data_IF_010730460053
#
_entry.id   IF_010730460053
#
_cell.length_a   1.000
_cell.length_b   1.000
_cell.length_c   1.000
_cell.angle_alpha   90.00
_cell.angle_beta   90.00
_cell.angle_gamma   90.00
#
_symmetry.space_group_name_H-M   'P 1'
#
loop_
_entity.id
_entity.type
_entity.pdbx_description
1 polymer ?
#
# COMPACT_ATOMS: atom_id res chain seq x y z
N UNK A 1 2.40 21.44 3.95
CA UNK A 1 3.95 21.39 3.69
C UNK A 1 4.26 19.60 2.97
N UNK A 2 4.35 19.65 1.95
CA UNK A 2 4.88 18.83 1.56
C UNK A 2 5.89 17.47 1.73
N UNK A 3 5.41 16.14 1.48
CA UNK A 3 7.09 15.64 1.55
C UNK A 3 8.20 15.61 0.60
N UNK A 4 7.81 16.08 -0.18
CA UNK A 4 8.74 16.03 -1.80
C UNK A 4 10.17 16.03 -0.81
N UNK A 5 10.63 17.13 -0.41
CA UNK A 5 12.38 17.23 -0.10
C UNK A 5 12.77 16.02 0.51
N UNK A 6 11.60 14.64 0.94
CA UNK A 6 12.61 13.77 1.64
C UNK A 6 13.48 12.85 0.25
N UNK A 7 12.55 13.17 -0.64
CA UNK A 7 13.11 12.18 -1.79
C UNK A 7 13.51 13.55 -3.49
N UNK A 8 14.04 14.90 -2.95
CA UNK A 8 14.22 15.76 -4.14
C UNK A 8 15.78 15.67 -3.77
N UNK A 9 16.77 14.92 -3.29
CA UNK A 9 18.14 14.97 -3.61
C UNK A 9 18.82 14.04 -3.25
N UNK A 10 19.81 13.49 -3.76
CA UNK A 10 20.79 11.98 -3.38
C UNK A 10 21.08 11.86 -1.97
N UNK A 11 21.13 12.80 -1.38
CA UNK A 11 21.37 12.90 -0.02
C UNK A 11 20.30 12.76 0.76
N UNK A 12 19.19 13.24 0.45
CA UNK A 12 17.46 12.79 1.36
C UNK A 12 17.57 11.57 0.60
N UNK A 13 17.65 10.95 0.00
CA UNK A 13 16.94 10.06 -0.76
C UNK A 13 18.12 8.45 0.06
N UNK A 14 19.10 8.81 0.17
CA UNK A 14 19.98 7.85 0.80
C UNK A 14 19.48 8.35 2.57
N UNK A 15 19.33 9.01 2.89
CA UNK A 15 18.92 8.49 4.49
C UNK A 15 17.55 8.44 4.16
N UNK A 16 16.62 8.81 3.10
CA UNK A 16 15.50 8.05 2.99
C UNK A 16 15.54 6.58 2.96
N UNK A 17 16.70 5.69 2.35
CA UNK A 17 16.41 4.61 2.21
C UNK A 17 17.64 3.78 3.75
N UNK A 18 17.92 4.43 4.03
CA UNK A 18 18.48 4.09 5.17
C UNK A 18 17.71 3.92 6.48
N UNK A 19 16.78 4.95 6.68
CA UNK A 19 15.36 5.06 7.55
C UNK A 19 14.49 3.54 7.39
N UNK A 20 14.06 3.95 5.64
CA UNK A 20 12.87 3.09 5.22
C UNK A 20 13.34 1.84 5.27
N UNK A 21 14.72 1.11 4.99
CA UNK A 21 14.97 -0.20 4.96
C UNK A 21 14.91 -0.16 3.38
N UNK A 22 14.90 0.27 2.45
CA UNK A 22 14.54 0.44 1.16
C UNK A 22 16.15 0.04 0.35
N UNK A 23 16.06 -1.45 -0.19
CA UNK A 23 17.96 -2.20 -0.35
C UNK A 23 17.86 -1.36 -1.88
N UNK A 24 19.32 -1.39 -2.58
CA UNK A 24 19.79 -0.83 -3.46
C UNK A 24 19.26 -0.81 -4.71
N UNK A 25 18.87 -2.16 -5.04
CA UNK A 25 18.00 -2.54 -6.17
C UNK A 25 16.82 -2.16 -6.59
N UNK A 26 15.83 -1.82 -5.36
CA UNK A 26 15.14 -1.21 -5.49
C UNK A 26 15.11 0.71 -5.56
N UNK A 27 14.69 0.80 -7.12
CA UNK A 27 14.75 2.21 -7.46
C UNK A 27 13.35 2.97 -6.91
N UNK A 28 13.40 4.16 -6.43
CA UNK A 28 12.16 4.60 -5.53
C UNK A 28 12.67 6.73 -5.86
N UNK A 29 11.66 7.44 -6.72
CA UNK A 29 11.46 8.48 -6.86
C UNK A 29 9.81 8.90 -6.25
N UNK A 30 10.62 10.24 -5.99
CA UNK A 30 8.90 10.82 -6.02
C UNK A 30 8.09 11.88 -6.80
N UNK A 31 7.03 10.78 -6.56
CA UNK A 31 5.86 11.29 -7.87
C UNK A 31 4.59 11.85 -7.31
N UNK A 32 4.05 13.31 -7.92
CA UNK A 32 2.84 13.89 -7.45
C UNK A 32 1.63 13.05 -8.41
N UNK A 33 0.14 13.20 -7.56
CA UNK A 33 -0.98 12.47 -8.08
C UNK A 33 -0.95 13.01 -9.57
N UNK A 34 -0.90 14.24 -10.09
CA UNK A 34 -1.23 14.08 -11.49
C UNK A 34 -0.08 13.99 -12.17
N UNK A 35 0.73 13.26 -11.82
CA UNK A 35 2.09 13.16 -12.67
C UNK A 35 1.77 11.48 -12.94
N UNK A 36 1.10 10.45 -12.25
CA UNK A 36 0.89 9.33 -12.16
C UNK A 36 0.79 8.77 -13.30
N UNK A 37 -0.29 9.11 -14.42
CA UNK A 37 -0.46 8.80 -15.92
C UNK A 37 0.60 8.59 -16.65
N UNK A 38 1.08 9.72 -16.57
CA UNK A 38 2.28 10.33 -17.51
C UNK A 38 3.25 9.34 -17.74
N UNK A 39 3.52 8.80 -16.02
CA UNK A 39 4.73 7.77 -15.82
C UNK A 39 4.72 6.02 -16.04
N UNK A 40 3.32 6.57 -15.94
CA UNK A 40 2.63 5.04 -16.34
C UNK A 40 3.05 4.43 -17.76
N UNK A 41 3.26 5.52 -18.70
CA UNK A 41 3.36 5.08 -20.61
C UNK A 41 4.77 4.80 -20.08
N UNK A 42 5.71 4.75 -19.51
CA UNK A 42 6.91 4.51 -19.82
C UNK A 42 7.83 3.76 -18.56
N UNK A 43 7.25 3.04 -18.20
CA UNK A 43 7.43 1.88 -17.11
C UNK A 43 7.22 0.28 -17.52
N UNK A 44 7.39 -0.70 -17.68
CA UNK A 44 6.64 -1.97 -17.47
C UNK A 44 6.55 -2.80 -15.83
N UNK A 45 8.06 -2.50 -15.36
CA UNK A 45 7.77 -3.04 -14.20
C UNK A 45 7.43 -1.20 -13.00
N UNK A 46 6.68 -0.90 -13.01
CA UNK A 46 6.53 0.42 -12.48
C UNK A 46 5.15 0.46 -11.49
N UNK A 47 5.47 0.25 -10.22
CA UNK A 47 4.22 0.49 -9.14
C UNK A 47 4.10 1.79 -8.42
N UNK A 48 2.61 2.61 -7.83
CA UNK A 48 3.30 3.29 -7.17
C UNK A 48 2.57 3.62 -6.09
N UNK A 49 3.11 3.83 -4.73
CA UNK A 49 3.04 4.00 -3.37
C UNK A 49 2.57 4.83 -2.54
N UNK A 50 1.51 5.22 -2.03
CA UNK A 50 1.29 6.71 -1.04
C UNK A 50 2.45 6.37 -0.18
N UNK A 51 2.85 8.01 -0.13
CA UNK A 51 4.25 8.15 0.27
C UNK A 51 4.20 8.02 2.04
N UNK A 52 3.01 7.96 2.50
CA UNK A 52 2.15 7.76 3.49
C UNK A 52 2.49 6.17 4.02
N UNK A 53 2.05 5.10 3.14
CA UNK A 53 2.04 3.83 3.35
C UNK A 53 3.49 3.29 3.56
N UNK A 54 4.49 4.54 3.39
CA UNK A 54 5.88 4.31 3.97
C UNK A 54 6.33 4.65 5.15
N UNK A 55 6.20 5.91 5.13
CA UNK A 55 6.11 6.66 6.40
C UNK A 55 5.76 6.53 7.93
N UNK A 56 4.70 6.40 7.20
CA UNK A 56 3.60 5.54 8.77
C UNK A 56 2.88 4.19 8.40
N UNK A 57 2.76 3.60 6.86
CA UNK A 57 2.02 2.36 7.03
C UNK A 57 2.87 1.09 7.18
N UNK A 58 4.31 1.32 7.64
CA UNK A 58 5.12 0.29 7.48
C UNK A 58 5.35 -0.18 6.59
N UNK A 59 4.96 0.01 5.50
CA UNK A 59 5.57 -0.41 3.87
C UNK A 59 6.99 -0.39 3.85
N UNK A 60 7.97 -1.47 3.63
CA UNK A 60 9.70 -1.65 3.54
C UNK A 60 9.63 -2.39 2.04
N UNK A 61 10.85 -2.03 1.65
CA UNK A 61 11.28 -2.93 0.20
C UNK A 61 12.46 -4.01 0.46
N UNK A 62 12.46 -4.90 0.01
CA UNK A 62 11.10 -5.68 -0.98
C UNK A 62 9.80 -5.50 -0.18
N UNK A 63 9.02 -5.02 -0.72
CA UNK A 63 7.23 -5.18 -0.13
C UNK A 63 7.29 -6.66 0.08
N UNK A 64 6.59 -6.99 1.33
CA UNK A 64 5.89 -8.02 1.95
C UNK A 64 5.48 -9.34 0.91
N UNK A 65 5.12 -10.31 1.26
CA UNK A 65 4.27 -11.18 0.38
C UNK A 65 2.73 -11.15 0.97
N UNK A 66 2.87 -10.45 2.30
CA UNK A 66 1.47 -10.49 2.55
C UNK A 66 0.60 -9.45 2.50
N UNK A 67 1.35 -8.32 1.83
CA UNK A 67 0.71 -6.50 1.32
C UNK A 67 0.41 -7.46 0.04
N UNK A 68 1.43 -7.69 -0.91
CA UNK A 68 1.11 -8.37 -2.13
C UNK A 68 -0.20 -8.93 -2.35
N UNK A 69 -0.26 -10.06 -1.35
CA UNK A 69 -1.14 -10.90 -1.52
C UNK A 69 -2.66 -10.45 -0.78
N UNK A 70 -3.07 -10.06 0.13
CA UNK A 70 -4.04 -9.08 0.68
C UNK A 70 -4.44 -7.53 -0.65
N UNK A 71 -3.25 -7.35 -1.09
CA UNK A 71 -3.79 -6.13 -2.39
C UNK A 71 -4.55 -7.27 -3.54
N UNK A 72 -3.91 -8.24 -3.69
CA UNK A 72 -4.53 -8.95 -5.05
C UNK A 72 -5.63 -9.51 -4.82
N UNK A 73 -5.87 -9.78 -3.10
CA UNK A 73 -7.17 -10.54 -3.26
C UNK A 73 -8.24 -9.54 -2.98
N UNK A 74 -7.98 -8.58 -2.71
CA UNK A 74 -9.24 -7.06 -3.10
C UNK A 74 -9.17 -6.32 -4.29
N UNK A 75 -7.69 -7.30 -5.81
CA UNK A 75 -7.99 -6.62 -6.69
C UNK A 75 -7.50 -5.62 -6.62
N UNK A 76 -6.94 -4.57 -5.64
CA UNK A 76 -6.58 -3.52 -6.00
C UNK A 76 -4.97 -3.25 -6.39
N UNK A 77 -4.30 -1.71 -6.67
CA UNK A 77 -2.99 -1.39 -7.05
C UNK A 77 -3.13 -0.42 -5.38
N UNK A 78 -1.77 -0.56 -5.48
CA UNK A 78 -1.55 0.12 -3.72
C UNK A 78 -1.67 2.05 -3.64
N UNK A 79 -1.53 2.80 -5.37
CA UNK A 79 -2.19 4.08 -5.35
C UNK A 79 -3.82 3.84 -5.30
N UNK A 80 -4.48 3.39 -4.62
CA UNK A 80 -5.84 3.14 -4.70
C UNK A 80 -6.36 3.20 -3.07
N UNK A 81 -5.45 3.12 -1.99
CA UNK A 81 -5.81 3.51 -0.83
C UNK A 81 -4.82 4.53 -0.75
N UNK A 82 -5.79 6.21 -0.08
CA UNK A 82 -5.54 7.12 0.02
C UNK A 82 -4.82 7.24 1.65
N UNK A 83 -4.07 8.33 1.73
CA UNK A 83 -3.68 8.22 2.88
C UNK A 83 -4.98 8.92 4.07
N UNK A 84 -4.96 8.50 5.48
CA UNK A 84 -4.08 7.57 6.39
C UNK A 84 -3.82 5.83 5.87
N UNK A 85 -2.89 5.72 5.94
CA UNK A 85 -2.86 4.24 5.39
C UNK A 85 -2.80 3.24 6.22
N UNK A 86 -3.90 3.17 6.79
CA UNK A 86 -4.84 2.16 7.58
C UNK A 86 -4.85 1.20 6.82
N UNK A 87 -5.19 0.96 5.52
CA UNK A 87 -5.06 -0.96 5.06
C UNK A 87 -3.56 -0.86 5.28
N UNK A 88 -2.39 -0.07 4.71
CA UNK A 88 -0.60 -0.67 5.37
C UNK A 88 -0.32 -1.07 6.56
N UNK A 89 -1.16 0.07 7.25
CA UNK A 89 -0.76 -0.48 8.57
C UNK A 89 -1.28 -1.81 9.16
N UNK A 90 -2.34 -1.50 8.84
CA UNK A 90 -3.45 -3.19 9.29
C UNK A 90 -2.16 -4.17 8.77
N UNK A 91 -2.33 -4.42 7.56
CA UNK A 91 -1.34 -5.55 7.01
C UNK A 91 -0.12 -5.84 7.32
N UNK A 92 0.82 -4.15 7.68
CA UNK A 92 2.04 -4.30 8.34
C UNK A 92 1.94 -4.88 9.68
N UNK A 93 1.09 -4.23 10.06
CA UNK A 93 1.22 -5.17 12.04
C UNK A 93 0.27 -6.46 12.02
N UNK A 94 -0.09 -6.94 11.01
CA UNK A 94 -0.02 -8.74 10.82
C UNK A 94 0.72 -9.28 10.57
N UNK A 95 1.71 -8.80 9.55
CA UNK A 95 2.74 -9.54 9.26
C UNK A 95 3.82 -9.49 10.53
N UNK A 96 3.53 -8.12 11.56
CA UNK A 96 4.51 -8.18 12.65
C UNK A 96 4.15 -9.43 13.53
N UNK A 97 2.96 -9.27 13.66
CA UNK A 97 2.31 -10.14 14.88
C UNK A 97 2.93 -11.84 13.80
N UNK A 98 2.90 -12.04 12.72
CA UNK A 98 3.58 -13.49 12.35
C UNK A 98 4.49 -13.58 12.36
N UNK A 99 5.91 -13.10 13.11
CA UNK A 99 6.90 -12.88 12.57
C UNK A 99 7.28 -13.15 14.43
N UNK A 100 6.72 -11.96 15.32
CA UNK A 100 7.18 -11.58 16.74
C UNK A 100 6.20 -13.25 17.20
N UNK A 101 5.19 -13.47 16.70
CA UNK A 101 4.24 -15.09 17.67
C UNK A 101 4.67 -16.22 16.61
N UNK A 102 4.87 -16.30 14.98
CA UNK A 102 5.42 -17.43 14.55
C UNK A 102 3.61 -17.90 14.12
N UNK A 103 2.90 -16.76 13.87
CA UNK A 103 1.32 -17.17 13.40
C UNK A 103 1.47 -17.06 11.89
N UNK A 104 0.48 -17.90 11.18
CA UNK A 104 -0.09 -17.72 9.40
C UNK A 104 -1.00 -17.23 9.10
N UNK A 105 -1.22 -16.06 10.01
CA UNK A 105 -2.35 -15.09 9.58
C UNK A 105 -2.45 -14.45 7.93
N UNK A 106 -3.13 -14.77 7.22
CA UNK A 106 -3.38 -14.12 6.08
C UNK A 106 -4.08 -13.35 5.95
N UNK A 107 -4.51 -13.14 4.09
CA UNK A 107 -5.34 -12.25 3.48
C UNK A 107 -6.80 -12.56 3.91
N UNK A 108 -7.07 -13.76 4.20
CA UNK A 108 -8.42 -14.29 4.57
C UNK A 108 -8.87 -13.83 5.99
N UNK A 109 -7.96 -14.20 6.91
CA UNK A 109 -8.13 -13.23 8.39
C UNK A 109 -8.05 -12.23 8.57
N UNK A 110 -7.71 -11.51 7.66
CA UNK A 110 -7.73 -9.93 7.82
C UNK A 110 -9.01 -9.76 6.67
N UNK A 111 -9.72 -10.30 5.98
CA UNK A 111 -10.71 -10.11 5.62
C UNK A 111 -12.45 -10.63 6.31
N UNK A 112 -11.84 -12.00 7.46
CA UNK A 112 -12.11 -11.95 7.91
C UNK A 112 -12.64 -10.59 9.34
N UNK A 113 -11.29 -10.37 9.78
CA UNK A 113 -11.56 -9.43 10.94
C UNK A 113 -12.20 -7.74 10.67
N UNK A 114 -11.64 -7.37 9.52
CA UNK A 114 -11.68 -5.95 8.55
C UNK A 114 -12.77 -6.20 7.25
N UNK A 115 -13.97 -5.53 7.29
CA UNK A 115 -14.68 -5.08 6.00
C UNK A 115 -13.67 -4.19 5.13
N UNK A 116 -13.71 -3.97 3.79
CA UNK A 116 -13.12 -2.88 2.73
C UNK A 116 -14.26 -2.21 2.74
N UNK A 117 -14.39 -1.26 3.11
CA UNK A 117 -15.25 -0.03 2.98
C UNK A 117 -14.52 1.07 1.73
N UNK A 118 -15.26 1.55 1.37
CA UNK A 118 -14.90 2.66 -0.33
C UNK A 118 -15.85 3.77 -0.07
N UNK A 119 -15.20 4.72 -0.19
CA UNK A 119 -16.41 6.42 -0.38
C UNK A 119 -16.56 6.40 -2.33
N UNK A 120 -17.22 7.38 -2.24
CA UNK A 120 -17.76 7.76 -3.48
C UNK A 120 -17.08 8.38 -4.27
N UNK A 121 -15.69 8.58 -3.56
CA UNK A 121 -14.11 9.32 -4.77
C UNK A 121 -13.29 8.35 -4.46
N UNK A 122 -13.52 6.79 -4.07
CA UNK A 122 -12.45 5.73 -4.96
C UNK A 122 -11.35 5.82 -3.61
N UNK A 123 -11.70 5.89 -2.30
CA UNK A 123 -10.80 6.01 -1.48
C UNK A 123 -11.30 4.55 -0.76
N UNK A 124 -10.62 3.95 -0.49
CA UNK A 124 -10.83 2.49 0.13
C UNK A 124 -10.15 2.40 1.37
N UNK A 125 -10.61 1.75 2.08
CA UNK A 125 -10.03 1.56 3.81
C UNK A 125 -10.72 0.01 4.69
N UNK A 126 -9.94 -0.10 5.29
CA UNK A 126 -10.49 -1.60 5.91
C UNK A 126 -10.55 -0.58 7.71
N UNK A 127 -12.09 -1.13 7.97
CA UNK A 127 -13.24 -0.98 8.96
C UNK A 127 -13.42 -2.34 9.54
N UNK A 128 -12.98 -2.18 11.32
CA UNK A 128 -13.60 -3.48 11.79
C UNK A 128 -14.71 -4.24 11.43
N UNK A 129 -15.25 -5.25 11.65
CA UNK A 129 -16.61 -6.00 11.23
C UNK A 129 -17.01 -5.64 12.93
N UNK A 130 -16.04 -6.07 14.06
CA UNK A 130 -16.72 -6.44 15.15
C UNK A 130 -15.59 -5.11 15.93
N UNK A 131 -16.58 -4.02 16.32
CA UNK A 131 -15.84 -3.12 17.14
C UNK A 131 -15.76 -3.27 18.84
N UNK A 132 -15.85 -4.63 18.90
CA UNK A 132 -15.27 -4.84 20.12
C UNK A 132 -14.40 -5.95 20.27
N UNK A 133 -13.73 -6.17 18.92
CA UNK A 133 -12.59 -7.11 18.93
C UNK A 133 -12.04 -6.38 17.42
N UNK A 134 -10.56 -6.15 18.54
CA UNK A 134 -9.73 -5.18 16.91
C UNK A 134 -8.08 -5.41 17.12
N UNK A 135 -7.50 -5.95 16.15
CA UNK A 135 -6.42 -6.48 16.09
C UNK A 135 -5.34 -5.20 15.92
N UNK A 136 -5.50 -4.25 15.54
CA UNK A 136 -4.97 -3.01 16.12
C UNK A 136 -5.66 -1.72 17.03
N UNK A 137 -5.27 -1.39 17.79
CA UNK A 137 -5.78 0.02 18.07
C UNK A 137 -5.08 1.16 17.44
N UNK A 138 -5.58 2.19 18.14
CA UNK A 138 -5.40 3.50 17.45
C UNK A 138 -5.16 3.79 15.96
N UNK A 139 -5.98 3.85 15.18
CA UNK A 139 -5.88 3.74 13.75
C UNK A 139 -6.53 5.00 13.52
N UNK A 140 -5.87 6.27 12.89
CA UNK A 140 -6.46 7.45 12.73
C UNK A 140 -8.15 7.34 12.24
N UNK A 141 -9.06 7.62 12.19
CA UNK A 141 -10.29 8.07 12.08
C UNK A 141 -10.98 8.15 10.88
N UNK A 142 -9.83 9.24 9.83
CA UNK A 142 -10.11 10.34 9.07
C UNK A 142 -9.00 10.13 8.15
N UNK A 143 -9.30 9.94 6.90
CA UNK A 143 -7.96 10.55 5.53
C UNK A 143 -7.98 11.88 5.61
N UNK A 144 -8.20 12.34 6.46
CA UNK A 144 -7.97 13.66 6.51
C UNK A 144 -6.55 15.04 5.76
N UNK A 145 -6.15 13.87 5.50
CA UNK A 145 -4.29 14.79 5.15
C UNK A 145 -3.85 13.97 4.00
N UNK A 146 -5.15 13.66 3.01
CA UNK A 146 -4.37 12.92 1.41
C UNK A 146 -3.68 14.21 0.65
N UNK A 147 -2.04 14.22 0.94
CA UNK A 147 -1.51 14.74 0.27
C UNK A 147 -1.08 14.55 -0.97
N UNK A 148 -1.93 13.53 -1.84
CA UNK A 148 -1.55 13.10 -3.39
C UNK A 148 -0.26 12.53 -3.55
N UNK A 149 0.97 12.61 -2.69
CA UNK A 149 2.22 12.17 -2.89
C UNK A 149 2.00 11.19 -3.04
N UNK A 150 3.06 10.48 -4.41
CA UNK A 150 3.40 9.24 -4.04
C UNK A 150 4.92 8.76 -4.40
N UNK A 151 5.20 7.46 -4.13
CA UNK A 151 6.54 7.26 -4.44
C UNK A 151 6.28 6.46 -6.07
N UNK A 152 6.93 6.42 -6.86
CA UNK A 152 7.02 5.27 -7.75
C UNK A 152 8.52 4.26 -8.03
N UNK A 153 7.77 3.09 -7.82
CA UNK A 153 8.95 2.30 -7.15
C UNK A 153 9.02 1.13 -8.42
N UNK A 154 10.57 0.73 -8.53
CA UNK A 154 10.56 -0.13 -9.45
C UNK A 154 11.83 -0.55 -9.43
N UNK A 155 12.22 -1.95 -10.05
CA UNK A 155 13.51 -2.52 -9.98
C UNK A 155 12.64 -3.99 -9.00
N UNK A 156 14.01 -4.23 -8.40
CA UNK A 156 13.40 -5.79 -7.13
C UNK A 156 12.85 -5.15 -6.18
N UNK A 157 11.35 -4.62 -6.35
CA UNK A 157 10.73 -4.52 -5.00
C UNK A 157 10.02 -5.27 -5.04
N UNK A 158 9.16 -7.03 -5.07
CA UNK A 158 8.82 -8.10 -4.81
C UNK A 158 10.04 -8.73 -3.91
N UNK A 159 9.40 -9.44 -2.85
CA UNK A 159 10.46 -10.63 -1.72
C UNK A 159 10.90 -11.33 -2.98
N UNK A 160 9.34 -11.98 -4.16
CA UNK A 160 9.53 -13.11 -4.57
C UNK A 160 9.06 -13.01 -5.84
N UNK A 161 9.89 -13.11 -7.36
CA UNK A 161 9.91 -13.25 -8.64
C UNK A 161 8.21 -13.93 -8.38
N UNK A 162 7.23 -12.89 -8.50
CA UNK A 162 5.91 -13.41 -8.62
C UNK A 162 5.11 -13.21 -10.16
N UNK A 163 4.97 -14.16 -10.52
CA UNK A 163 4.34 -14.29 -11.77
C UNK A 163 3.47 -13.85 -12.46
N UNK A 164 2.82 -12.25 -12.22
CA UNK A 164 2.05 -11.76 -12.31
C UNK A 164 2.34 -10.22 -12.03
N UNK A 165 2.53 -9.50 -12.59
CA UNK A 165 3.00 -7.79 -12.58
C UNK A 165 1.13 -7.37 -12.18
N UNK A 166 1.37 -6.78 -11.39
CA UNK A 166 -0.31 -5.71 -11.47
C UNK A 166 -0.52 -5.87 -12.64
N UNK A 167 -1.78 -5.81 -13.11
CA UNK A 167 -2.30 -5.16 -14.53
C UNK A 167 -2.40 -4.43 -14.07
N UNK A 168 -2.41 -2.88 -14.89
CA UNK A 168 -2.87 -1.74 -14.77
C UNK A 168 -3.63 -0.91 -14.60
N UNK A 169 -4.35 -1.25 -13.41
CA UNK A 169 -5.57 -0.43 -13.07
C UNK A 169 -6.15 0.92 -13.93
N UNK A 170 -6.87 0.54 -15.17
CA UNK A 170 -7.23 2.02 -15.75
C UNK A 170 -8.22 2.95 -14.88
N UNK A 171 -7.05 4.02 -14.59
CA UNK A 171 -7.82 4.66 -13.68
C UNK A 171 -9.35 5.57 -14.61
N UNK A 172 -10.66 5.53 -13.80
CA UNK A 172 -11.39 5.95 -14.42
C UNK A 172 -12.42 4.51 -14.86
N UNK A 173 -12.61 3.49 -14.97
CA UNK A 173 -12.89 1.97 -14.64
C UNK A 173 -13.28 1.75 -13.51
N UNK A 174 -14.13 1.98 -12.61
CA UNK A 174 -14.25 1.34 -11.46
C UNK A 174 -14.77 -0.14 -11.74
N UNK A 175 -13.49 -1.08 -10.64
CA UNK A 175 -13.21 -2.72 -11.09
C UNK A 175 -14.55 -2.81 -10.41
N UNK A 176 -15.39 -2.81 -10.07
CA UNK A 176 -17.07 -3.22 -9.77
C UNK A 176 -16.09 -4.64 -8.71
N UNK A 177 -16.45 -4.32 -7.48
CA UNK A 177 -15.68 -5.45 -6.47
C UNK A 177 -16.89 -6.72 -7.24
N UNK A 178 -16.22 -7.70 -7.65
CA UNK A 178 -16.29 -8.77 -7.63
C UNK A 178 -17.31 -9.07 -6.59
N UNK A 179 -19.12 -9.05 -6.86
CA UNK A 179 -19.92 -9.66 -6.25
C UNK A 179 -19.45 -10.84 -5.39
N UNK A 180 -19.17 -11.01 -4.27
CA UNK A 180 -18.61 -12.30 -3.34
C UNK A 180 -20.85 -12.35 -3.20
N UNK A 181 -21.30 -13.78 -3.92
CA UNK A 181 -22.09 -13.62 -3.52
C UNK A 181 -21.55 -15.09 -2.93
N UNK A 182 -22.08 -14.54 -0.79
CA UNK A 182 -21.72 -16.15 -0.21
C UNK A 182 -22.90 -16.73 0.22
N UNK A 183 -22.72 -18.07 -1.32
CA UNK A 183 -23.24 -18.97 -0.40
C UNK A 183 -23.02 -19.47 1.04
#
# INVERSE_FOLDING_TARGET
MGYSHLLSSEASLATFRAVYGVLRDVNIAYCHQGNIEIQRRHGTNTVFFPLMSILEGGIRFPVDPLVIGTLRFYGFCPNQFPPPPNFFRVVSCVNRLNQLFSLQLDHHDINFMYSLCGNIESDYYLKTRDNRVRLISCLPDSNRNSTGEFVQVSGNWLAEELPYAFKPCNVGRFCAPLSLSFY
#
